data_IF_649982988341
#
_entry.id   IF_649982988341
#
_cell.length_a   1.000
_cell.length_b   1.000
_cell.length_c   1.000
_cell.angle_alpha   90.00
_cell.angle_beta   90.00
_cell.angle_gamma   90.00
#
_symmetry.space_group_name_H-M   'P 1'
#
loop_
_entity.id
_entity.type
_entity.pdbx_description
1 polymer ?
#
# COMPACT_ATOMS: atom_id res chain seq x y z
N UNK A 1 47.14 70.32 -45.10
CA UNK A 1 46.51 70.23 -44.30
C UNK A 1 44.96 69.59 -44.26
N UNK A 2 45.14 68.10 -44.48
CA UNK A 2 43.29 67.54 -44.55
C UNK A 2 43.00 66.75 -43.01
N UNK A 3 41.79 67.29 -42.95
CA UNK A 3 41.27 66.59 -41.77
C UNK A 3 40.48 64.95 -42.01
N UNK A 4 40.57 64.08 -41.82
CA UNK A 4 40.26 63.21 -41.83
C UNK A 4 38.86 62.54 -40.52
N UNK A 5 37.30 62.70 -41.51
CA UNK A 5 36.27 61.86 -40.39
C UNK A 5 36.54 60.71 -40.33
N UNK A 6 36.49 60.18 -39.42
CA UNK A 6 36.12 58.57 -39.09
C UNK A 6 34.66 58.50 -38.22
N UNK A 7 34.16 57.55 -39.27
CA UNK A 7 32.96 57.79 -39.19
C UNK A 7 33.03 56.11 -38.20
N UNK A 8 32.43 56.25 -37.09
CA UNK A 8 32.37 55.01 -35.90
C UNK A 8 31.07 54.64 -36.54
N UNK A 9 30.49 53.01 -37.03
CA UNK A 9 29.31 52.94 -37.02
C UNK A 9 29.75 51.67 -35.41
N UNK A 10 27.97 52.18 -35.01
CA UNK A 10 27.67 51.35 -33.60
C UNK A 10 26.70 50.34 -34.55
N UNK A 11 27.23 49.18 -34.23
CA UNK A 11 26.32 48.15 -34.22
C UNK A 11 25.34 47.88 -33.12
N UNK A 12 23.96 48.08 -32.85
CA UNK A 12 22.95 47.33 -32.63
C UNK A 12 22.88 46.13 -32.68
N UNK A 13 23.14 45.31 -31.46
CA UNK A 13 22.71 43.55 -31.47
C UNK A 13 21.34 43.60 -30.54
N UNK A 14 20.65 43.57 -31.89
CA UNK A 14 19.25 42.62 -31.59
C UNK A 14 19.28 41.56 -30.54
N UNK A 15 19.10 41.11 -29.06
CA UNK A 15 19.07 40.30 -28.33
C UNK A 15 17.60 40.21 -28.73
N UNK A 16 17.75 38.91 -29.11
CA UNK A 16 16.04 38.15 -29.63
C UNK A 16 15.66 37.33 -27.99
N UNK A 17 15.05 37.94 -27.06
CA UNK A 17 14.76 37.29 -26.17
C UNK A 17 13.18 36.49 -26.15
N UNK A 18 14.08 35.03 -26.44
CA UNK A 18 13.03 33.76 -26.61
C UNK A 18 12.21 33.85 -25.35
N UNK A 19 10.90 34.59 -25.29
CA UNK A 19 10.12 34.17 -23.91
C UNK A 19 9.51 32.63 -24.37
N UNK A 20 10.16 31.76 -24.24
CA UNK A 20 9.50 30.18 -23.79
C UNK A 20 8.47 30.27 -23.50
N UNK A 21 7.08 30.40 -23.64
CA UNK A 21 6.49 30.12 -22.49
C UNK A 21 6.23 28.69 -22.45
N UNK A 22 6.28 28.18 -21.61
CA UNK A 22 6.39 26.86 -20.77
C UNK A 22 4.63 26.88 -20.52
N UNK A 23 4.37 26.10 -21.70
CA UNK A 23 3.00 25.48 -21.30
C UNK A 23 3.17 24.08 -21.01
N UNK A 24 1.89 24.02 -19.81
CA UNK A 24 2.30 22.89 -18.61
C UNK A 24 2.59 21.43 -20.02
N UNK A 25 3.17 20.68 -19.74
CA UNK A 25 3.76 19.81 -20.99
C UNK A 25 2.39 18.69 -20.73
N UNK A 26 1.22 18.92 -21.42
CA UNK A 26 0.13 18.03 -21.55
C UNK A 26 0.57 16.41 -21.48
N UNK A 27 0.96 16.07 -20.38
CA UNK A 27 1.63 14.59 -19.88
C UNK A 27 1.61 13.71 -20.65
N UNK A 28 2.77 13.20 -21.40
CA UNK A 28 2.38 11.88 -22.45
C UNK A 28 2.94 10.47 -21.04
N UNK A 29 2.19 10.11 -20.75
CA UNK A 29 2.25 9.34 -19.80
C UNK A 29 3.69 8.68 -19.82
N UNK A 30 4.71 8.65 -18.78
CA UNK A 30 5.75 7.78 -18.71
C UNK A 30 5.81 6.87 -19.07
N UNK A 31 6.96 6.52 -19.85
CA UNK A 31 7.77 5.00 -20.44
C UNK A 31 7.02 4.28 -19.60
N UNK A 32 6.55 2.80 -19.97
CA UNK A 32 6.09 2.11 -19.27
C UNK A 32 7.68 1.10 -18.68
N UNK A 33 7.42 0.95 -17.19
CA UNK A 33 8.40 0.34 -16.46
C UNK A 33 7.71 -1.16 -16.69
N UNK A 34 8.97 -1.94 -17.92
CA UNK A 34 9.14 -3.46 -18.27
C UNK A 34 9.79 -4.23 -17.31
N UNK A 35 11.37 -3.76 -16.41
CA UNK A 35 11.85 -4.70 -16.02
C UNK A 35 12.00 -3.55 -14.49
N UNK A 36 12.46 -4.61 -13.61
CA UNK A 36 12.95 -4.09 -12.66
C UNK A 36 14.10 -3.33 -12.42
N UNK A 37 14.58 -1.91 -12.31
CA UNK A 37 16.12 -1.71 -12.62
C UNK A 37 17.15 -2.16 -12.11
N UNK A 38 16.72 -3.11 -11.09
CA UNK A 38 18.04 -4.28 -10.54
C UNK A 38 16.95 -5.68 -10.46
N UNK A 39 17.93 -6.94 -10.66
CA UNK A 39 17.61 -8.02 -10.10
C UNK A 39 17.32 -8.42 -8.55
N UNK A 40 16.20 -8.79 -8.26
CA UNK A 40 15.97 -8.92 -6.91
C UNK A 40 17.05 -9.71 -6.29
N UNK A 41 17.40 -9.67 -5.18
CA UNK A 41 18.12 -10.60 -4.40
C UNK A 41 17.42 -11.63 -3.90
N UNK A 42 17.93 -12.91 -3.63
CA UNK A 42 18.00 -14.07 -2.92
C UNK A 42 16.88 -14.11 -1.95
N UNK A 43 17.52 -12.74 -0.76
CA UNK A 43 16.91 -12.37 0.53
C UNK A 43 15.50 -11.63 0.29
N UNK A 44 15.57 -10.39 -0.72
CA UNK A 44 14.25 -9.69 -1.31
C UNK A 44 13.17 -11.15 -2.00
N UNK A 45 13.73 -11.82 -2.47
CA UNK A 45 12.67 -13.04 -3.47
C UNK A 45 11.77 -13.72 -2.16
N UNK A 46 12.50 -13.83 -1.12
CA UNK A 46 12.13 -14.86 0.55
C UNK A 46 11.61 -14.05 1.43
N UNK A 47 11.54 -13.07 1.42
CA UNK A 47 11.09 -11.62 2.45
C UNK A 47 9.37 -10.85 1.32
N UNK A 48 9.59 -11.40 -0.27
CA UNK A 48 8.45 -10.66 -0.73
C UNK A 48 7.43 -12.66 -0.73
N UNK A 49 8.06 -13.20 -0.70
CA UNK A 49 7.33 -14.72 -0.71
C UNK A 49 6.65 -14.38 0.64
N UNK A 50 7.32 -14.33 2.06
CA UNK A 50 6.71 -14.48 3.22
C UNK A 50 5.63 -13.18 3.34
N UNK A 51 6.11 -12.35 2.88
CA UNK A 51 5.04 -10.98 3.26
C UNK A 51 3.62 -11.26 2.32
N UNK A 52 3.96 -11.52 1.12
CA UNK A 52 2.74 -12.62 0.27
C UNK A 52 1.70 -13.16 1.01
N UNK A 53 2.43 -14.54 1.63
CA UNK A 53 1.66 -15.57 2.25
C UNK A 53 1.00 -15.29 3.42
N UNK A 54 1.84 -14.43 4.24
CA UNK A 54 0.82 -13.74 5.49
C UNK A 54 0.09 -12.35 5.14
N UNK A 55 0.09 -11.93 3.61
CA UNK A 55 -1.60 -11.14 3.16
C UNK A 55 -2.66 -11.63 3.04
N UNK A 56 -1.91 -12.87 2.13
CA UNK A 56 -3.18 -13.24 2.04
C UNK A 56 -3.90 -14.56 2.82
N UNK A 57 -3.10 -14.81 3.80
CA UNK A 57 -3.99 -15.50 5.24
C UNK A 57 -4.96 -14.36 6.06
N UNK A 58 -4.08 -13.40 6.03
CA UNK A 58 -4.46 -12.37 6.60
C UNK A 58 -5.82 -11.91 6.22
N UNK A 59 -5.89 -11.42 5.15
CA UNK A 59 -7.00 -10.78 3.98
C UNK A 59 -8.20 -11.92 3.96
N UNK A 60 -7.52 -13.25 4.07
CA UNK A 60 -8.58 -14.41 4.62
C UNK A 60 -9.22 -13.98 5.91
N UNK A 61 -8.27 -14.10 6.50
CA UNK A 61 -9.05 -14.15 7.97
C UNK A 61 -10.10 -12.56 8.64
N UNK A 62 -9.32 -11.79 8.14
CA UNK A 62 -10.20 -10.07 8.35
C UNK A 62 -11.51 -10.58 7.34
N UNK A 63 -11.40 -11.35 6.15
CA UNK A 63 -12.83 -11.62 5.09
C UNK A 63 -13.60 -12.61 6.20
N UNK A 64 -13.40 -13.28 6.68
CA UNK A 64 -13.98 -14.08 7.04
C UNK A 64 -14.42 -13.58 8.59
N UNK A 65 -13.74 -13.13 9.17
CA UNK A 65 -14.30 -12.16 10.77
C UNK A 65 -15.69 -10.84 9.87
N UNK A 66 -15.48 -10.51 9.22
CA UNK A 66 -15.78 -9.16 8.50
C UNK A 66 -16.55 -9.68 7.46
N UNK A 67 -17.55 -10.94 7.43
CA UNK A 67 -18.13 -11.27 5.81
C UNK A 67 -19.64 -10.34 5.55
N UNK A 68 -19.65 -9.41 6.36
CA UNK A 68 -21.01 -8.47 5.85
C UNK A 68 -20.20 -6.55 6.08
N UNK A 69 -18.91 -6.76 5.96
CA UNK A 69 -18.24 -5.26 6.09
C UNK A 69 -17.13 -5.05 5.28
N UNK A 70 -17.11 -4.15 4.77
CA UNK A 70 -15.57 -3.70 4.17
C UNK A 70 -14.08 -3.71 5.11
N UNK A 71 -13.73 -4.27 4.10
CA UNK A 71 -12.26 -4.40 4.58
C UNK A 71 -11.24 -3.86 3.41
N UNK A 72 -10.43 -3.34 4.25
CA UNK A 72 -8.74 -2.25 3.61
C UNK A 72 -7.76 -2.61 4.71
N UNK A 73 -6.66 -3.26 4.33
CA UNK A 73 -5.97 -3.67 4.97
C UNK A 73 -4.35 -3.61 4.26
N UNK A 74 -3.40 -3.13 5.17
CA UNK A 74 -2.35 -3.54 4.71
C UNK A 74 -1.17 -4.29 4.99
N UNK A 75 -1.29 -5.66 4.56
CA UNK A 75 -0.68 -6.52 4.75
C UNK A 75 0.85 -6.45 5.28
N UNK A 76 1.56 -5.74 4.58
CA UNK A 76 2.90 -5.23 4.01
C UNK A 76 3.28 -4.43 5.81
N UNK A 77 2.09 -3.29 5.95
CA UNK A 77 2.71 -2.27 7.07
C UNK A 77 2.43 -3.25 8.46
N UNK A 78 1.55 -4.43 8.50
CA UNK A 78 1.48 -4.99 9.51
C UNK A 78 2.53 -6.02 9.90
N UNK A 79 2.98 -6.34 8.52
CA UNK A 79 4.25 -7.37 8.37
C UNK A 79 5.60 -7.04 8.93
N UNK A 80 5.67 -5.48 8.57
CA UNK A 80 6.95 -4.34 8.52
C UNK A 80 6.89 -4.64 10.57
N UNK A 81 5.70 -4.10 10.79
CA UNK A 81 5.48 -3.50 12.36
C UNK A 81 5.69 -4.66 12.82
N UNK A 82 5.28 -6.39 12.66
CA UNK A 82 5.43 -7.13 13.74
C UNK A 82 6.84 -7.72 13.88
N UNK A 83 7.65 -7.55 12.40
CA UNK A 83 9.15 -7.68 11.80
C UNK A 83 9.88 -6.68 12.73
N UNK A 84 9.53 -5.67 12.90
CA UNK A 84 10.26 -4.61 14.31
C UNK A 84 9.90 -5.55 15.74
N UNK A 85 8.86 -5.68 16.02
CA UNK A 85 8.63 -6.02 17.28
C UNK A 85 9.16 -7.88 17.69
N UNK A 86 9.41 -9.02 16.28
CA UNK A 86 10.34 -10.21 16.36
C UNK A 86 11.60 -9.97 16.57
N UNK A 87 12.24 -9.13 16.53
CA UNK A 87 13.20 -8.91 16.71
C UNK A 87 13.57 -8.52 18.34
N UNK A 88 12.73 -7.91 19.02
CA UNK A 88 13.02 -8.24 20.45
C UNK A 88 12.34 -9.01 21.27
N UNK A 89 11.74 -9.92 20.12
CA UNK A 89 11.47 -11.61 20.82
C UNK A 89 12.26 -12.22 20.86
N UNK A 90 12.37 -13.58 21.56
CA UNK A 90 12.73 -14.39 22.04
C UNK A 90 11.88 -16.21 22.18
N UNK A 91 12.48 -17.10 22.68
CA UNK A 91 11.89 -18.20 22.66
C UNK A 91 10.41 -19.04 21.85
N UNK A 92 9.55 -18.82 22.54
CA UNK A 92 8.65 -19.61 21.45
C UNK A 92 7.69 -18.59 20.98
N UNK A 93 7.94 -17.14 21.36
CA UNK A 93 7.28 -15.34 21.03
C UNK A 93 7.67 -15.27 19.93
N UNK A 94 9.40 -15.74 19.35
CA UNK A 94 9.62 -15.64 18.58
C UNK A 94 9.49 -16.61 17.37
N UNK A 95 9.80 -17.63 17.94
CA UNK A 95 9.07 -18.67 16.68
C UNK A 95 7.57 -18.43 16.09
N UNK A 96 7.04 -18.81 17.02
CA UNK A 96 5.04 -17.88 16.87
C UNK A 96 4.95 -16.96 15.70
N UNK A 97 5.75 -15.49 15.97
CA UNK A 97 5.70 -14.63 15.24
C UNK A 97 6.59 -14.87 14.01
N UNK A 98 7.57 -15.67 13.80
CA UNK A 98 8.40 -15.86 12.86
C UNK A 98 7.49 -16.59 11.92
N UNK A 99 6.95 -17.87 12.32
CA UNK A 99 6.11 -18.82 12.07
C UNK A 99 5.25 -17.97 10.59
N UNK A 100 4.32 -17.10 11.81
CA UNK A 100 2.72 -16.60 11.47
C UNK A 100 3.33 -15.35 10.32
N UNK A 101 4.82 -14.45 10.70
CA UNK A 101 4.87 -13.70 8.98
C UNK A 101 5.41 -14.56 8.10
N UNK A 102 5.91 -16.27 8.12
CA UNK A 102 5.93 -16.43 6.57
C UNK A 102 6.76 -16.92 6.74
N UNK A 103 8.41 -16.41 7.51
CA UNK A 103 9.86 -16.10 7.57
C UNK A 103 10.04 -17.76 7.78
N UNK A 104 10.85 -18.49 6.89
CA UNK A 104 11.71 -20.11 6.86
C UNK A 104 12.33 -20.02 7.55
N UNK A 105 12.88 -20.99 8.86
CA UNK A 105 13.60 -21.22 9.91
C UNK A 105 15.10 -20.95 9.14
N UNK A 106 15.48 -21.23 7.92
CA UNK A 106 17.03 -20.76 6.93
C UNK A 106 17.39 -19.30 7.27
N UNK A 107 16.35 -18.89 7.25
CA UNK A 107 16.74 -17.35 6.72
C UNK A 107 17.06 -16.15 8.43
N UNK A 108 18.01 -15.87 8.45
CA UNK A 108 18.82 -15.22 9.14
C UNK A 108 18.04 -13.89 9.66
N UNK A 109 18.05 -13.70 10.92
CA UNK A 109 17.55 -12.24 11.06
C UNK A 109 17.85 -11.29 10.44
N UNK A 110 19.26 -10.87 10.48
CA UNK A 110 19.87 -9.39 9.58
C UNK A 110 19.55 -9.86 8.15
N UNK A 111 19.07 -10.59 7.50
CA UNK A 111 19.23 -11.35 5.89
C UNK A 111 17.71 -10.42 5.81
N UNK A 112 16.63 -11.33 6.43
CA UNK A 112 15.12 -10.55 6.81
C UNK A 112 15.36 -9.39 7.02
N UNK A 113 16.13 -8.65 7.96
CA UNK A 113 16.04 -6.84 8.17
C UNK A 113 16.54 -6.43 6.67
N UNK A 114 18.05 -6.63 6.39
CA UNK A 114 18.73 -6.24 5.35
C UNK A 114 17.57 -5.97 4.21
N UNK A 115 16.82 -7.30 3.81
CA UNK A 115 15.85 -7.68 2.43
C UNK A 115 14.86 -6.57 2.51
N UNK A 116 14.17 -6.44 4.17
CA UNK A 116 13.18 -5.24 3.95
C UNK A 116 13.45 -4.22 3.39
N UNK A 117 15.23 -3.18 3.89
CA UNK A 117 15.37 -1.62 3.71
C UNK A 117 15.75 -2.12 2.59
N UNK A 118 16.05 -2.66 1.59
CA UNK A 118 16.51 -2.95 -0.09
C UNK A 118 15.89 -3.20 -0.62
N UNK A 119 14.44 -3.84 -0.01
CA UNK A 119 13.17 -4.08 -1.30
C UNK A 119 12.68 -2.12 -0.67
N UNK A 120 12.46 -1.71 0.44
CA UNK A 120 11.76 -0.76 1.01
C UNK A 120 12.44 0.27 -0.24
N UNK A 121 13.65 0.59 -0.54
CA UNK A 121 14.29 1.37 -1.25
C UNK A 121 14.37 0.99 -2.44
N UNK A 122 13.72 -0.28 -2.80
CA UNK A 122 13.47 -0.34 -4.59
C UNK A 122 12.25 0.10 -4.92
N UNK A 123 11.10 -0.09 -3.94
CA UNK A 123 9.57 0.15 -4.41
C UNK A 123 9.64 1.45 -4.06
N UNK A 124 10.24 2.69 -3.33
CA UNK A 124 10.35 3.85 -3.40
C UNK A 124 11.08 4.68 -4.21
N UNK A 125 11.44 3.81 -5.27
CA UNK A 125 12.63 4.65 -6.50
C UNK A 125 11.90 4.01 -7.72
N UNK A 126 11.01 3.46 -7.48
CA UNK A 126 10.64 2.74 -9.02
C UNK A 126 9.52 3.47 -10.08
N UNK A 127 8.77 4.46 -9.50
CA UNK A 127 7.46 5.19 -9.87
C UNK A 127 7.91 7.13 -9.25
N UNK A 128 8.57 7.65 -9.97
CA UNK A 128 8.32 9.21 -9.25
C UNK A 128 7.10 9.91 -9.22
N UNK A 129 6.08 9.56 -10.27
CA UNK A 129 5.03 9.43 -10.50
C UNK A 129 4.05 9.21 -9.22
N UNK A 130 4.66 8.58 -8.54
CA UNK A 130 3.83 7.57 -7.36
C UNK A 130 4.04 7.94 -6.22
N UNK A 131 3.54 8.79 -5.16
CA UNK A 131 3.81 8.88 -3.56
C UNK A 131 3.65 7.64 -2.65
N UNK A 132 5.02 6.58 -3.18
CA UNK A 132 4.99 5.36 -2.01
C UNK A 132 5.55 6.04 -0.63
N UNK A 133 4.52 5.77 0.45
CA UNK A 133 5.85 6.15 1.84
C UNK A 133 5.40 5.07 2.76
N UNK A 134 6.49 4.08 3.60
CA UNK A 134 6.36 3.44 4.75
C UNK A 134 7.39 4.40 5.49
N UNK A 135 6.74 4.28 6.52
CA UNK A 135 7.19 4.95 7.77
C UNK A 135 7.28 4.24 9.25
N UNK A 136 8.28 4.10 9.92
CA UNK A 136 8.20 3.26 10.87
C UNK A 136 8.75 3.76 12.14
N UNK A 137 8.02 3.68 13.48
CA UNK A 137 8.71 4.40 14.55
C UNK A 137 8.67 3.38 15.48
N UNK A 138 9.26 3.32 16.69
CA UNK A 138 9.88 2.87 18.07
C UNK A 138 9.20 3.94 18.63
N UNK A 139 8.14 4.28 19.57
CA UNK A 139 8.46 5.04 20.93
C UNK A 139 8.45 4.47 22.30
N UNK A 140 9.20 4.60 23.10
CA UNK A 140 9.44 3.76 24.21
C UNK A 140 9.28 4.65 25.64
N UNK A 141 8.71 4.71 26.52
CA UNK A 141 8.75 5.24 27.69
C UNK A 141 9.78 6.09 28.33
N UNK A 142 9.94 7.26 28.61
CA UNK A 142 11.35 7.91 29.35
C UNK A 142 12.00 6.86 30.73
N UNK A 143 13.10 6.67 30.79
CA UNK A 143 13.79 5.70 31.53
C UNK A 143 12.87 4.03 31.58
N UNK A 144 12.10 4.05 30.17
CA UNK A 144 12.18 1.94 30.46
C UNK A 144 13.78 1.99 29.58
N UNK A 145 14.23 0.41 30.25
CA UNK A 145 15.65 0.21 29.93
C UNK A 145 14.97 -0.64 28.68
N UNK A 146 15.63 0.37 27.55
CA UNK A 146 15.22 -0.39 26.09
C UNK A 146 16.55 -1.14 25.62
N UNK A 147 16.85 -2.10 25.32
CA UNK A 147 18.22 -2.85 24.66
C UNK A 147 18.65 -1.93 23.32
N UNK A 148 19.88 -1.57 22.94
CA UNK A 148 20.35 -0.56 22.42
C UNK A 148 20.44 -1.26 21.21
N UNK A 149 21.06 -2.28 20.88
CA UNK A 149 20.88 -3.34 19.53
C UNK A 149 19.52 -3.71 18.68
N UNK A 150 18.42 -3.69 20.08
CA UNK A 150 16.75 -3.81 19.23
C UNK A 150 16.47 -2.36 18.84
N UNK A 151 17.54 -1.11 19.43
CA UNK A 151 16.77 0.49 18.91
C UNK A 151 17.64 0.52 17.14
N UNK A 152 18.83 -0.31 17.48
CA UNK A 152 20.03 0.01 15.90
C UNK A 152 19.35 -1.20 14.86
N UNK A 153 18.71 -1.91 15.32
CA UNK A 153 17.91 -3.08 14.47
C UNK A 153 16.91 -2.42 13.59
N UNK A 154 15.96 -1.90 14.89
CA UNK A 154 15.08 -0.87 14.25
C UNK A 154 15.47 0.24 13.21
N UNK A 155 15.88 0.92 13.73
CA UNK A 155 16.93 2.27 12.69
C UNK A 155 17.71 1.35 11.71
N UNK A 156 18.43 0.61 11.46
CA UNK A 156 19.44 -0.13 10.48
C UNK A 156 18.35 -0.43 9.57
N UNK A 157 17.33 -1.53 9.73
CA UNK A 157 16.75 -2.56 9.04
C UNK A 157 14.99 -2.12 8.72
N UNK A 158 14.88 -1.08 9.19
CA UNK A 158 13.74 -0.76 9.05
C UNK A 158 13.26 0.86 8.92
N UNK A 159 14.16 1.50 8.69
CA UNK A 159 14.51 2.84 9.08
C UNK A 159 13.48 3.34 9.91
N UNK A 160 13.20 2.89 10.97
CA UNK A 160 12.52 2.96 12.25
C UNK A 160 13.44 4.77 12.80
N UNK A 161 12.08 5.06 13.11
CA UNK A 161 12.42 6.76 14.55
C UNK A 161 12.23 5.80 15.66
N UNK A 162 13.42 5.80 16.25
CA UNK A 162 13.52 6.01 17.91
C UNK A 162 13.26 6.55 18.65
N UNK A 163 12.35 6.75 19.30
CA UNK A 163 12.08 7.88 20.45
C UNK A 163 11.92 8.07 21.67
N UNK A 164 12.44 8.27 22.70
CA UNK A 164 11.89 8.23 23.88
C UNK A 164 11.11 9.14 24.05
N UNK A 165 9.73 9.01 24.80
CA UNK A 165 9.01 10.14 25.36
C UNK A 165 7.94 9.94 26.58
N UNK A 166 7.63 10.71 27.05
CA UNK A 166 7.10 11.03 28.41
C UNK A 166 5.56 10.44 28.46
N UNK A 167 5.14 9.32 28.58
CA UNK A 167 4.22 8.47 28.34
C UNK A 167 3.16 9.34 29.24
N UNK A 168 3.54 9.78 30.45
CA UNK A 168 2.17 10.47 30.96
C UNK A 168 1.99 11.79 31.17
N UNK A 169 3.14 12.62 30.20
CA UNK A 169 2.56 13.95 29.77
C UNK A 169 1.43 13.63 28.44
N UNK A 170 0.50 14.92 29.09
CA UNK A 170 -0.97 14.65 28.12
C UNK A 170 -0.39 15.36 26.44
N UNK A 171 0.53 14.97 26.23
CA UNK A 171 1.53 15.91 24.73
C UNK A 171 1.66 14.45 24.06
N UNK A 172 2.05 13.17 24.85
CA UNK A 172 2.37 11.67 24.10
C UNK A 172 1.51 11.29 23.26
N UNK A 173 0.02 11.05 23.42
CA UNK A 173 -0.76 10.96 22.38
C UNK A 173 -0.62 11.89 20.80
N UNK A 174 -0.58 13.30 21.05
CA UNK A 174 -0.50 14.29 20.36
C UNK A 174 0.77 14.23 19.10
N UNK A 175 1.86 13.74 19.82
CA UNK A 175 3.24 13.38 19.44
C UNK A 175 3.31 12.21 18.44
N UNK A 176 2.95 10.76 19.18
CA UNK A 176 2.64 9.66 18.28
C UNK A 176 1.61 10.17 16.84
N UNK A 177 0.63 10.86 17.15
CA UNK A 177 -0.38 10.90 16.13
C UNK A 177 -0.56 12.07 15.01
N UNK A 178 0.13 13.03 15.73
CA UNK A 178 0.76 14.38 14.57
C UNK A 178 2.13 13.23 13.48
N UNK A 179 2.79 12.35 14.22
CA UNK A 179 3.94 11.76 13.30
C UNK A 179 2.99 10.76 12.30
N UNK A 180 2.24 9.75 12.41
CA UNK A 180 1.73 9.07 12.00
C UNK A 180 0.64 9.98 11.05
N UNK A 181 0.06 10.96 11.34
CA UNK A 181 -0.34 12.09 10.20
C UNK A 181 0.28 12.55 9.24
N UNK A 182 1.64 13.27 10.01
CA UNK A 182 2.67 13.53 8.64
C UNK A 182 3.26 12.54 7.88
N UNK A 183 3.59 11.35 8.56
CA UNK A 183 3.98 10.16 7.49
C UNK A 183 3.09 9.75 6.41
N UNK A 184 1.01 10.19 6.49
CA UNK A 184 0.52 9.93 5.61
C UNK A 184 -0.27 10.22 5.12
N UNK A 185 0.35 12.19 5.01
CA UNK A 185 0.08 13.23 4.45
C UNK A 185 -1.56 13.95 4.88
N UNK A 186 -1.99 13.27 6.07
CA UNK A 186 -2.87 13.62 7.09
C UNK A 186 -4.10 12.69 6.63
N UNK A 187 -3.79 11.77 5.87
CA UNK A 187 -5.32 10.90 6.06
C UNK A 187 -5.18 9.96 6.84
N UNK A 188 -4.40 9.73 7.79
CA UNK A 188 -4.53 8.69 8.96
C UNK A 188 -3.98 9.63 9.99
N UNK A 189 -5.32 10.76 10.72
CA UNK A 189 -4.63 11.62 12.22
C UNK A 189 -4.45 11.39 13.36
N UNK A 190 -5.39 10.41 13.36
CA UNK A 190 -5.07 8.98 14.62
C UNK A 190 -4.63 8.30 14.46
N UNK A 191 -3.78 7.16 15.85
CA UNK A 191 -3.38 5.99 15.36
C UNK A 191 -3.67 5.20 17.09
N UNK A 192 -3.16 6.40 17.92
CA UNK A 192 -4.11 6.20 19.38
C UNK A 192 -4.86 6.85 19.85
N UNK A 193 -5.59 6.68 20.68
CA UNK A 193 -5.68 7.71 21.17
C UNK A 193 -5.79 7.77 23.03
N UNK A 194 -5.30 6.89 23.69
CA UNK A 194 -5.07 7.15 24.81
C UNK A 194 -3.81 5.82 25.14
N UNK A 195 -2.78 6.51 26.07
CA UNK A 195 -1.76 5.72 26.60
C UNK A 195 -2.13 5.00 27.81
N UNK A 196 -2.32 4.00 28.16
CA UNK A 196 -2.77 2.93 28.98
C UNK A 196 -1.20 3.38 30.29
N UNK A 197 -1.44 2.97 31.51
CA UNK A 197 -0.30 3.16 32.46
C UNK A 197 1.16 2.11 32.13
N UNK A 198 0.34 0.52 32.17
CA UNK A 198 0.97 -0.64 31.94
C UNK A 198 2.11 -0.23 30.45
N UNK A 199 1.06 0.63 29.50
CA UNK A 199 2.36 0.48 28.62
C UNK A 199 3.59 0.74 28.34
N UNK A 200 4.31 0.55 27.56
CA UNK A 200 5.91 0.97 27.80
C UNK A 200 6.50 1.48 26.21
N UNK A 201 5.57 0.76 25.33
CA UNK A 201 6.69 1.09 23.93
C UNK A 201 5.17 0.56 23.01
N UNK A 202 5.52 1.74 21.82
CA UNK A 202 4.70 1.59 20.54
C UNK A 202 5.57 1.41 19.31
N UNK A 203 5.32 0.24 18.02
CA UNK A 203 5.74 0.11 17.41
C UNK A 203 4.52 0.47 16.49
N UNK A 204 4.68 1.21 15.63
CA UNK A 204 3.79 1.54 14.73
C UNK A 204 4.01 1.71 13.35
N UNK A 205 3.91 1.28 11.81
CA UNK A 205 4.24 1.04 10.32
C UNK A 205 3.34 2.16 10.37
N UNK A 206 3.52 3.37 9.44
CA UNK A 206 2.48 4.33 8.44
C UNK A 206 2.81 3.37 7.13
N UNK A 207 1.94 3.39 6.07
CA UNK A 207 1.76 3.63 4.73
C UNK A 207 0.91 4.19 4.21
N UNK A 208 1.35 4.66 2.91
CA UNK A 208 0.48 5.44 2.61
C UNK A 208 1.00 5.36 0.64
N UNK A 209 -0.09 5.45 -0.37
CA UNK A 209 -0.10 5.38 -1.33
C UNK A 209 -1.02 6.52 -1.98
N UNK A 210 -0.59 7.01 -2.96
CA UNK A 210 -1.26 7.96 -3.86
C UNK A 210 -0.15 7.80 -5.09
N UNK A 211 -1.72 6.97 -6.52
CA UNK A 211 -0.69 7.34 -7.55
C UNK A 211 -1.93 7.66 -8.43
N UNK A 212 -1.85 8.15 -9.68
CA UNK A 212 -2.58 8.82 -10.81
C UNK A 212 -2.83 7.64 -11.87
N UNK A 213 -3.72 7.12 -12.28
CA UNK A 213 -4.08 5.86 -12.92
C UNK A 213 -3.18 6.01 -14.72
N UNK A 214 -2.43 5.38 -14.93
CA UNK A 214 -1.59 5.55 -16.07
C UNK A 214 -2.60 6.02 -17.87
N UNK A 215 -3.77 4.97 -17.51
CA UNK A 215 -4.94 5.94 -18.34
C UNK A 215 -6.04 6.17 -17.66
N UNK A 216 -6.29 7.20 -17.37
CA UNK A 216 -7.43 8.33 -16.58
C UNK A 216 -8.85 7.79 -17.08
N UNK A 217 -9.90 7.74 -16.30
CA UNK A 217 -11.46 7.85 -16.42
C UNK A 217 -11.69 9.14 -16.75
N UNK A 218 -12.34 9.54 -17.63
CA UNK A 218 -13.23 10.80 -18.07
C UNK A 218 -14.29 11.00 -16.99
N UNK A 219 -13.90 12.07 -16.19
CA UNK A 219 -15.32 12.32 -15.18
C UNK A 219 -16.70 12.31 -16.14
N UNK A 220 -16.41 13.26 -17.26
CA UNK A 220 -17.88 13.69 -18.02
C UNK A 220 -18.24 12.18 -18.18
N UNK A 221 -17.68 11.34 -18.36
CA UNK A 221 -17.83 9.71 -18.51
C UNK A 221 -18.65 9.03 -17.46
N UNK A 222 -18.26 9.49 -16.21
CA UNK A 222 -18.96 9.40 -14.73
C UNK A 222 -20.31 9.17 -14.30
N UNK A 223 -21.40 7.94 -13.87
CA UNK A 223 -22.51 8.19 -14.65
C UNK A 223 -22.96 7.28 -12.86
N UNK A 224 -23.87 8.00 -12.44
CA UNK A 224 -24.81 7.23 -11.42
C UNK A 224 -25.76 6.09 -11.58
N UNK A 225 -25.36 4.90 -10.77
CA UNK A 225 -26.32 4.01 -11.25
C UNK A 225 -26.33 2.79 -10.17
N UNK A 226 -27.09 1.71 -9.89
CA UNK A 226 -27.07 1.05 -8.98
C UNK A 226 -25.86 0.34 -8.70
N UNK A 227 -25.34 -0.37 -7.59
CA UNK A 227 -24.58 -1.16 -6.45
C UNK A 227 -25.26 -1.93 -6.26
N UNK A 228 -25.62 -3.37 -6.08
CA UNK A 228 -26.19 -4.06 -6.05
C UNK A 228 -25.16 -4.68 -4.52
N UNK A 229 -25.21 -3.99 -3.44
CA UNK A 229 -24.71 -3.91 -2.16
C UNK A 229 -25.25 -5.24 -1.63
N UNK A 230 -24.41 -5.92 -0.64
CA UNK A 230 -24.66 -6.82 0.28
C UNK A 230 -26.13 -6.27 1.50
N UNK A 231 -27.47 -6.48 0.93
CA UNK A 231 -28.26 -6.06 2.01
C UNK A 231 -28.83 -5.44 1.45
N UNK A 232 -28.92 -4.93 -0.02
CA UNK A 232 -29.68 -4.04 -1.03
C UNK A 232 -29.10 -3.16 -1.67
N UNK A 233 -29.68 -2.71 -2.67
CA UNK A 233 -28.86 -1.55 -3.80
C UNK A 233 -28.51 -0.32 -3.30
N UNK A 234 -27.68 0.24 -3.72
CA UNK A 234 -26.82 1.46 -3.28
C UNK A 234 -26.67 2.12 -4.30
N UNK A 235 -27.06 3.84 -4.67
CA UNK A 235 -26.24 4.28 -5.43
C UNK A 235 -24.98 4.63 -5.71
N UNK A 236 -24.09 4.22 -6.60
CA UNK A 236 -23.11 4.65 -7.16
C UNK A 236 -22.63 5.27 -8.44
N UNK A 237 -21.31 5.80 -8.23
CA UNK A 237 -20.99 7.15 -9.43
C UNK A 237 -19.78 5.85 -9.80
N UNK A 238 -20.38 5.19 -10.72
CA UNK A 238 -19.33 4.23 -12.04
C UNK A 238 -18.59 5.31 -12.82
N UNK A 239 -17.49 5.43 -12.73
CA UNK A 239 -16.37 5.53 -13.80
C UNK A 239 -16.29 4.89 -15.05
N UNK A 240 -16.07 5.69 -16.03
CA UNK A 240 -16.22 4.89 -17.89
C UNK A 240 -15.19 4.83 -18.29
N UNK A 241 -14.65 3.74 -18.25
CA UNK A 241 -13.55 3.76 -19.31
C UNK A 241 -13.18 2.58 -20.02
N UNK A 242 -13.15 2.93 -21.67
CA UNK A 242 -12.94 1.75 -23.07
C UNK A 242 -11.36 1.39 -22.90
N UNK A 243 -11.14 0.67 -23.83
CA UNK A 243 -9.97 0.29 -24.37
C UNK A 243 -9.35 -0.85 -24.13
N UNK A 244 -8.39 -1.30 -24.42
CA UNK A 244 -6.87 -2.22 -23.74
C UNK A 244 -6.95 -2.11 -22.70
N UNK A 245 -7.01 -3.58 -21.87
CA UNK A 245 -6.76 -3.52 -20.27
C UNK A 245 -6.21 -5.07 -20.26
N UNK A 246 -5.51 -5.26 -19.50
CA UNK A 246 -5.22 -6.73 -18.75
C UNK A 246 -6.28 -7.40 -17.77
N UNK A 247 -6.76 -8.24 -18.66
CA UNK A 247 -7.96 -9.43 -17.86
C UNK A 247 -7.92 -10.56 -17.91
N UNK A 248 -8.09 -11.05 -17.49
CA UNK A 248 -8.37 -12.37 -17.34
C UNK A 248 -9.81 -13.03 -16.37
N UNK A 249 -9.80 -14.34 -16.85
CA UNK A 249 -11.29 -14.46 -16.56
C UNK A 249 -10.82 -16.50 -15.92
N UNK A 250 -11.33 -16.86 -14.73
CA UNK A 250 -11.43 -17.97 -14.29
C UNK A 250 -12.86 -18.82 -13.83
N UNK A 251 -12.98 -19.57 -13.47
CA UNK A 251 -14.15 -20.25 -12.81
C UNK A 251 -15.03 -19.33 -11.79
N UNK A 252 -14.17 -18.99 -11.04
CA UNK A 252 -14.79 -18.14 -9.87
C UNK A 252 -14.99 -16.40 -9.88
N UNK A 253 -14.28 -15.87 -10.39
CA UNK A 253 -14.18 -14.87 -10.85
C UNK A 253 -13.42 -13.98 -12.74
N UNK A 254 -13.54 -12.94 -12.47
CA UNK A 254 -13.15 -12.20 -13.22
C UNK A 254 -12.10 -10.75 -12.67
N UNK A 255 -11.01 -10.71 -13.68
CA UNK A 255 -10.08 -9.57 -12.94
C UNK A 255 -9.46 -8.53 -14.27
N UNK A 256 -9.27 -7.51 -13.96
CA UNK A 256 -9.10 -6.17 -14.79
C UNK A 256 -7.65 -6.19 -14.02
N UNK A 257 -6.50 -5.37 -14.25
CA UNK A 257 -5.06 -5.02 -14.06
C UNK A 257 -5.37 -3.62 -14.07
N UNK A 258 -4.87 -2.56 -13.72
CA UNK A 258 -4.82 -1.55 -13.29
C UNK A 258 -3.73 -0.45 -13.11
N UNK A 259 -3.18 -0.11 -14.26
CA UNK A 259 -1.91 0.62 -13.89
C UNK A 259 -1.26 1.90 -13.86
N UNK A 260 -0.87 2.07 -12.60
CA UNK A 260 -0.60 3.66 -12.11
C UNK A 260 0.85 4.23 -12.37
N UNK A 261 1.10 5.76 -12.77
CA UNK A 261 1.69 6.04 -13.65
C UNK A 261 2.50 5.69 -14.77
N UNK A 262 4.30 4.82 -14.15
CA UNK A 262 4.72 4.41 -15.41
C UNK A 262 4.50 3.13 -15.47
N UNK A 263 3.47 2.32 -14.72
CA UNK A 263 2.99 0.77 -14.23
C UNK A 263 4.29 0.11 -13.60
N UNK A 264 4.96 0.54 -12.85
CA UNK A 264 5.37 -0.30 -11.84
C UNK A 264 4.57 -0.68 -10.49
N UNK A 265 3.37 -0.05 -10.30
CA UNK A 265 2.19 -0.29 -9.34
C UNK A 265 0.81 -0.29 -9.84
N UNK A 266 -0.27 -1.24 -9.72
CA UNK A 266 -1.25 -1.54 -10.06
C UNK A 266 -2.18 -1.65 -9.23
N UNK A 267 -3.64 -1.80 -9.21
CA UNK A 267 -4.54 -2.24 -8.90
C UNK A 267 -5.76 -2.99 -9.80
N UNK A 268 -5.21 -4.24 -9.24
CA UNK A 268 -6.06 -5.94 -9.49
C UNK A 268 -7.47 -5.22 -9.08
N UNK A 269 -8.02 -5.02 -9.70
CA UNK A 269 -9.77 -5.17 -9.36
C UNK A 269 -10.34 -6.90 -9.71
N UNK A 270 -10.92 -7.58 -8.63
CA UNK A 270 -11.52 -9.06 -8.81
C UNK A 270 -12.76 -9.13 -8.93
N UNK A 271 -13.70 -9.51 -9.64
CA UNK A 271 -14.96 -9.44 -9.63
C UNK A 271 -15.86 -11.51 -9.66
N UNK A 272 -15.93 -11.48 -8.50
CA UNK A 272 -16.50 -12.70 -8.25
C UNK A 272 -17.63 -12.99 -9.22
N UNK A 273 -17.65 -14.35 -9.78
CA UNK A 273 -18.18 -15.21 -10.58
C UNK A 273 -19.76 -14.89 -10.50
N UNK A 274 -20.69 -14.95 -11.36
CA UNK A 274 -22.14 -15.25 -11.12
C UNK A 274 -22.32 -16.77 -9.67
N UNK A 275 -23.13 -16.14 -8.52
CA UNK A 275 -23.45 -17.28 -7.45
C UNK A 275 -22.05 -17.65 -6.66
N UNK A 276 -20.80 -16.58 -6.80
CA UNK A 276 -20.09 -16.39 -5.62
C UNK A 276 -20.13 -15.56 -5.54
N UNK A 277 -19.38 -15.22 -3.92
CA UNK A 277 -19.19 -14.45 -3.22
C UNK A 277 -17.70 -13.37 -3.19
N UNK A 278 -17.57 -12.20 -2.67
CA UNK A 278 -16.23 -11.58 -1.78
C UNK A 278 -15.34 -13.08 -0.98
N UNK A 279 -16.14 -13.76 -0.14
CA UNK A 279 -15.59 -14.37 0.62
C UNK A 279 -15.01 -15.69 0.37
N UNK A 280 -15.37 -16.37 -1.28
CA UNK A 280 -15.22 -17.27 -1.68
C UNK A 280 -14.40 -17.08 -2.30
N UNK A 281 -13.94 -15.85 -2.66
CA UNK A 281 -12.72 -15.33 -4.12
C UNK A 281 -11.63 -15.12 -2.74
N UNK A 282 -12.29 -14.37 -1.63
CA UNK A 282 -11.02 -14.47 -0.39
C UNK A 282 -10.60 -15.56 0.03
N UNK A 283 -11.26 -16.61 0.38
CA UNK A 283 -10.68 -17.90 0.69
C UNK A 283 -10.38 -18.96 -0.30
N UNK A 284 -9.99 -18.74 -1.74
CA UNK A 284 -9.50 -19.19 -2.83
C UNK A 284 -7.98 -18.49 -3.29
N UNK A 285 -8.10 -17.22 -2.71
CA UNK A 285 -6.51 -16.16 -2.84
C UNK A 285 -5.62 -17.13 -1.81
N UNK A 286 -4.33 -17.34 -2.57
CA UNK A 286 -3.21 -17.58 -2.31
C UNK A 286 -1.78 -17.06 -2.80
N UNK A 287 -0.55 -17.03 -1.94
CA UNK A 287 0.42 -16.95 -2.68
C UNK A 287 0.82 -17.07 -4.05
N UNK A 288 1.14 -18.27 -3.97
CA UNK A 288 1.09 -19.15 -5.13
C UNK A 288 0.14 -18.86 -6.71
N UNK A 289 -1.05 -19.21 -6.04
CA UNK A 289 -2.26 -19.48 -6.66
C UNK A 289 -1.98 -17.96 -7.53
N UNK A 290 -2.29 -16.77 -7.07
CA UNK A 290 -1.87 -15.17 -7.34
C UNK A 290 -0.81 -14.94 -8.18
N UNK A 291 0.26 -15.85 -8.01
CA UNK A 291 1.57 -15.35 -8.91
C UNK A 291 1.42 -16.08 -10.18
N UNK A 292 0.64 -17.32 -10.05
CA UNK A 292 0.16 -17.91 -11.44
C UNK A 292 -0.77 -17.16 -12.01
N UNK A 293 -1.77 -16.96 -11.39
CA UNK A 293 -3.12 -16.27 -11.78
C UNK A 293 -2.25 -14.47 -12.80
N UNK A 294 -1.26 -14.40 -11.96
CA UNK A 294 -0.94 -12.97 -12.53
C UNK A 294 -0.12 -12.81 -14.18
N UNK A 295 0.24 -14.00 -14.43
CA UNK A 295 0.97 -14.51 -15.40
C UNK A 295 -0.10 -15.27 -16.89
N UNK A 296 -1.43 -14.66 -16.10
CA UNK A 296 -2.15 -15.25 -17.09
C UNK A 296 -3.19 -14.19 -17.63
N UNK A 297 -2.95 -13.29 -17.08
CA UNK A 297 -3.42 -11.69 -17.85
C UNK A 297 -3.02 -11.78 -19.21
N UNK A 298 -4.05 -11.08 -20.00
CA UNK A 298 -3.82 -10.15 -21.47
C UNK A 298 -4.35 -9.82 -21.80
N UNK A 299 -3.92 -9.36 -22.78
CA UNK A 299 -4.24 -7.81 -23.52
C UNK A 299 -6.23 -8.08 -23.91
N UNK A 300 -7.23 -7.39 -23.36
CA UNK A 300 -8.23 -7.30 -23.92
C UNK A 300 -8.99 -5.89 -24.21
N UNK A 301 -9.78 -6.06 -25.57
CA UNK A 301 -10.57 -4.62 -25.33
C UNK A 301 -11.75 -4.77 -24.43
N UNK A 302 -12.13 -4.02 -23.58
CA UNK A 302 -13.17 -3.94 -21.59
C UNK A 302 -13.62 -2.47 -22.33
N UNK A 303 -14.73 -2.75 -21.95
CA UNK A 303 -15.67 -1.53 -21.50
C UNK A 303 -15.66 -2.21 -20.00
N UNK A 304 -15.12 -1.24 -19.40
CA UNK A 304 -14.60 -0.95 -17.44
C UNK A 304 -15.66 0.45 -17.28
N UNK A 305 -16.19 -0.37 -15.71
CA UNK A 305 -17.05 0.61 -15.34
C UNK A 305 -16.51 0.40 -13.98
N UNK A 306 -16.41 1.20 -13.29
CA UNK A 306 -15.90 0.72 -11.61
C UNK A 306 -15.98 2.36 -10.65
N UNK A 307 -16.99 1.81 -9.60
CA UNK A 307 -17.77 2.78 -8.95
C UNK A 307 -16.06 3.72 -8.11
N UNK A 308 -16.50 5.13 -7.82
CA UNK A 308 -15.61 5.79 -7.08
C UNK A 308 -15.96 5.39 -5.50
N UNK A 309 -15.12 5.59 -4.94
CA UNK A 309 -14.83 4.64 -3.52
C UNK A 309 -13.82 5.56 -2.51
N UNK A 310 -14.08 5.86 -1.46
CA UNK A 310 -13.49 6.88 -0.28
C UNK A 310 -13.79 5.45 1.22
N UNK A 311 -12.51 4.94 1.49
CA UNK A 311 -12.57 3.65 2.26
C UNK A 311 -11.51 4.38 3.33
N UNK A 312 -12.24 4.22 4.81
CA UNK A 312 -11.37 4.46 5.89
C UNK A 312 -12.18 3.04 6.82
N UNK A 313 -10.98 2.54 7.31
CA UNK A 313 -10.74 0.98 7.99
C UNK A 313 -9.91 1.19 9.24
N UNK A 314 -10.09 0.80 10.31
CA UNK A 314 -9.62 0.09 11.06
C UNK A 314 -9.85 -1.02 12.25
N UNK A 315 -8.89 -1.30 12.61
CA UNK A 315 -8.78 -2.49 13.46
C UNK A 315 -7.85 -2.95 14.40
N UNK A 316 -8.21 -3.68 15.42
CA UNK A 316 -7.04 -4.30 16.57
C UNK A 316 -7.21 -6.04 15.94
N UNK A 317 -5.45 -6.31 15.55
CA UNK A 317 -5.60 -7.65 14.93
C UNK A 317 -5.18 -8.31 15.63
N UNK A 318 -5.35 -8.04 17.26
CA UNK A 318 -4.55 -9.47 17.91
C UNK A 318 -5.16 -10.22 18.09
N UNK A 319 -6.97 -10.66 17.49
CA UNK A 319 -7.27 -11.72 18.06
C UNK A 319 -7.64 -12.31 16.06
N UNK A 320 -7.04 -11.90 15.16
CA UNK A 320 -6.92 -12.36 13.99
C UNK A 320 -5.71 -12.81 13.56
N UNK A 321 -3.99 -12.33 14.44
CA UNK A 321 -3.18 -12.89 14.34
C UNK A 321 -2.62 -14.25 15.56
N UNK A 322 -3.80 -14.12 16.17
CA UNK A 322 -4.04 -15.48 17.22
C UNK A 322 -4.41 -16.64 16.65
N UNK A 323 -5.49 -15.96 15.98
CA UNK A 323 -6.24 -17.00 14.72
C UNK A 323 -5.20 -17.79 13.43
N UNK A 324 -4.17 -16.66 13.40
CA UNK A 324 -3.16 -17.37 12.75
C UNK A 324 -1.67 -17.88 13.31
N UNK A 325 -1.55 -18.04 14.31
CA UNK A 325 -0.59 -18.91 15.04
C UNK A 325 0.27 -17.98 16.05
N UNK A 326 0.32 -16.39 16.13
CA UNK A 326 0.81 -15.78 17.07
C UNK A 326 -0.14 -15.51 18.05
N UNK A 327 0.26 -16.05 19.16
CA UNK A 327 -0.68 -16.33 20.37
C UNK A 327 0.50 -16.01 21.49
N UNK A 328 1.81 -15.88 22.00
CA UNK A 328 2.51 -16.15 22.98
C UNK A 328 2.88 -14.51 23.18
N UNK A 329 3.01 -13.82 21.88
CA UNK A 329 3.38 -12.86 22.14
C UNK A 329 2.38 -11.89 22.96
N UNK A 330 1.10 -12.01 22.99
CA UNK A 330 0.24 -11.14 23.17
C UNK A 330 -0.41 -11.51 24.98
N UNK A 331 0.53 -12.65 25.10
CA UNK A 331 -0.12 -13.39 26.87
C UNK A 331 0.95 -12.60 27.82
N UNK A 332 0.67 -11.99 28.86
CA UNK A 332 1.57 -11.53 29.98
C UNK A 332 1.75 -12.90 31.00
N UNK A 333 3.22 -12.26 31.30
CA UNK A 333 3.74 -13.37 31.66
C UNK A 333 4.49 -14.53 31.22
N UNK A 334 3.92 -14.67 29.94
CA UNK A 334 4.17 -15.62 29.05
C UNK A 334 5.42 -14.88 27.96
N UNK A 335 4.70 -14.16 26.67
CA UNK A 335 5.64 -13.35 26.22
C UNK A 335 7.60 -13.16 26.70
N UNK A 336 7.99 -13.55 25.82
CA UNK A 336 9.32 -13.49 26.38
C UNK A 336 10.09 -12.10 25.03
N UNK A 337 9.93 -10.59 25.56
CA UNK A 337 10.98 -9.93 24.76
C UNK A 337 12.29 -9.57 25.40
N UNK A 338 12.78 -10.24 25.94
CA UNK A 338 14.26 -10.49 26.65
C UNK A 338 15.75 -9.76 25.38
N UNK A 339 15.07 -9.54 24.40
CA UNK A 339 15.96 -9.00 23.38
C UNK A 339 15.50 -7.65 23.09
N UNK A 340 14.38 -7.31 23.83
CA UNK A 340 14.01 -6.05 23.30
C UNK A 340 14.61 -4.96 24.77
N UNK A 341 14.07 -5.95 25.87
CA UNK A 341 14.76 -4.97 27.27
C UNK A 341 15.18 -6.05 28.07
N UNK A 342 15.46 -5.34 29.45
CA UNK A 342 16.48 -6.57 30.24
C UNK A 342 15.18 -6.77 31.08
N UNK A 343 13.72 -5.75 31.22
CA UNK A 343 12.25 -6.44 31.22
C UNK A 343 11.45 -7.20 30.65
N UNK A 344 12.35 -7.45 29.72
CA UNK A 344 11.51 -8.04 28.35
C UNK A 344 10.54 -9.49 28.62
N UNK A 345 10.92 -10.25 29.77
CA UNK A 345 9.59 -11.49 30.44
C UNK A 345 8.73 -11.05 30.98
N UNK A 346 8.84 -9.31 30.97
CA UNK A 346 7.12 -9.28 31.82
C UNK A 346 6.99 -8.01 31.09
N UNK A 347 7.01 -8.02 29.09
CA UNK A 347 6.51 -7.51 28.70
C UNK A 347 5.95 -8.49 27.62
N UNK A 348 4.65 -7.88 27.25
CA UNK A 348 3.70 -8.31 26.06
C UNK A 348 2.93 -7.05 24.89
N UNK A 349 2.55 -7.73 23.60
CA UNK A 349 2.18 -6.97 22.65
C UNK A 349 0.80 -6.98 23.38
N UNK A 350 0.08 -5.38 23.96
CA UNK A 350 -1.34 -5.39 24.49
C UNK A 350 -1.97 -4.85 23.53
N UNK A 351 -1.27 -3.77 22.28
CA UNK A 351 -2.23 -3.35 21.19
C UNK A 351 -1.43 -3.97 19.80
N UNK A 352 -1.93 -4.62 18.61
CA UNK A 352 -1.89 -3.96 17.51
C UNK A 352 -3.16 -3.42 16.67
N UNK A 353 -2.66 -2.23 15.94
CA UNK A 353 -3.73 -1.70 15.79
C UNK A 353 -3.26 -1.27 14.37
N UNK A 354 -4.65 -1.14 13.72
CA UNK A 354 -4.26 -0.97 11.86
C UNK A 354 -5.41 0.34 11.29
N UNK A 355 -4.93 1.48 10.58
CA UNK A 355 -5.30 1.87 10.31
C UNK A 355 -5.29 2.05 8.86
N UNK A 356 -6.04 2.19 7.88
CA UNK A 356 -5.80 2.47 6.22
C UNK A 356 -7.05 3.67 6.04
N UNK A 357 -6.19 4.28 4.46
CA UNK A 357 -7.60 5.15 4.36
C UNK A 357 -6.93 4.53 2.54
N UNK A 358 -8.54 4.68 1.47
CA UNK A 358 -8.36 5.06 -0.08
C UNK A 358 -9.07 5.80 -0.59
N UNK A 359 -8.62 6.51 -1.46
CA UNK A 359 -9.81 7.23 -2.27
C UNK A 359 -9.75 6.72 -3.82
N UNK A 360 -10.17 6.24 -4.09
CA UNK A 360 -10.32 5.83 -5.78
C UNK A 360 -11.28 6.07 -6.62
N UNK A 361 -10.46 7.31 -7.59
CA UNK A 361 -11.43 8.67 -8.28
C UNK A 361 -11.42 8.37 -9.98
N UNK A 362 -11.58 9.23 -10.46
CA UNK A 362 -11.47 8.80 -12.32
C UNK A 362 -10.02 9.26 -12.48
N UNK A 363 -8.47 9.91 -11.90
CA UNK A 363 -7.52 10.69 -11.94
C UNK A 363 -6.97 9.28 -11.05
N UNK A 364 -7.31 8.35 -9.98
CA UNK A 364 -6.02 7.45 -9.31
C UNK A 364 -6.96 7.31 -7.88
N UNK A 365 -5.67 6.84 -6.90
CA UNK A 365 -5.59 6.76 -5.85
C UNK A 365 -5.32 8.25 -5.50
N UNK A 366 -6.13 8.71 -4.58
CA UNK A 366 -5.58 10.52 -4.46
C UNK A 366 -4.75 11.32 -5.52
N UNK A 367 -5.61 11.38 -6.43
CA UNK A 367 -5.23 12.43 -7.21
C UNK A 367 -5.87 13.81 -7.44
N UNK A 368 -5.07 15.02 -7.95
CA UNK A 368 -5.59 16.35 -8.35
C UNK A 368 -5.78 16.32 -9.65
N UNK A 369 -6.69 17.22 -10.17
CA UNK A 369 -6.99 16.92 -11.66
C UNK A 369 -6.21 17.86 -12.62
N UNK A 370 -6.05 17.09 -13.44
CA UNK A 370 -5.60 18.23 -14.74
C UNK A 370 -6.02 16.82 -16.31
N UNK A 371 -7.11 17.42 -17.05
CA UNK A 371 -7.95 17.22 -18.13
C UNK A 371 -7.20 16.68 -19.08
N UNK A 372 -7.24 15.66 -20.19
CA UNK A 372 -7.07 15.82 -21.20
C UNK A 372 -7.95 15.03 -22.12
N UNK A 373 -8.84 15.28 -23.10
CA UNK A 373 -9.68 14.56 -23.87
C UNK A 373 -9.23 13.66 -25.15
N UNK A 374 -9.60 12.91 -26.01
CA UNK A 374 -8.70 11.92 -26.73
C UNK A 374 -10.29 11.42 -27.14
N UNK A 375 -10.87 12.09 -28.77
CA UNK A 375 -11.42 10.81 -29.57
C UNK A 375 -11.41 10.19 -30.47
N UNK A 376 -11.66 8.87 -30.63
CA UNK A 376 -11.21 8.25 -31.94
C UNK A 376 -12.48 7.15 -32.04
N UNK A 377 -12.60 7.66 -33.66
CA UNK A 377 -14.09 6.50 -34.33
C UNK A 377 -13.50 5.41 -34.96
N UNK A 378 -13.66 4.59 -34.37
CA UNK A 378 -14.08 3.18 -35.51
C UNK A 378 -15.13 2.49 -34.61
N UNK A 379 -15.66 1.54 -36.33
CA UNK A 379 -16.20 0.39 -35.93
C UNK A 379 -16.35 -0.34 -34.56
N UNK A 380 -17.58 -0.64 -33.69
CA UNK A 380 -17.49 -1.15 -32.74
C UNK A 380 -17.12 -3.03 -32.67
N UNK A 381 -15.83 -3.56 -32.18
CA UNK A 381 -16.04 -4.83 -32.29
C UNK A 381 -16.54 -5.44 -30.65
N UNK A 382 -17.20 -6.62 -30.76
CA UNK A 382 -18.02 -6.95 -29.54
C UNK A 382 -16.18 -6.83 -28.12
N UNK A 383 -17.28 -5.64 -27.09
CA UNK A 383 -16.47 -5.39 -26.20
C UNK A 383 -16.81 -6.16 -24.95
N UNK A 384 -15.65 -6.59 -24.24
CA UNK A 384 -16.04 -7.70 -23.07
C UNK A 384 -16.22 -6.19 -21.84
N UNK A 385 -17.54 -6.84 -21.51
CA UNK A 385 -18.05 -5.58 -20.40
C UNK A 385 -17.66 -6.30 -18.75
N UNK A 386 -16.99 -5.36 -18.26
CA UNK A 386 -16.39 -5.74 -16.86
C UNK A 386 -16.96 -4.50 -15.81
N UNK A 387 -18.32 -4.75 -15.49
CA UNK A 387 -19.09 -3.59 -14.43
C UNK A 387 -18.86 -4.13 -13.52
N UNK A 388 -17.75 -2.84 -12.42
CA UNK A 388 -18.30 -3.20 -11.01
C UNK A 388 -19.18 -2.31 -10.44
N UNK A 389 -20.86 -3.08 -9.92
CA UNK A 389 -21.75 -2.75 -10.33
C UNK A 389 -22.48 -3.83 -8.70
N UNK A 390 -21.65 -4.67 -8.38
CA UNK A 390 -21.80 -5.53 -7.08
C UNK A 390 -20.50 -6.06 -6.44
N UNK A 391 -20.69 -6.46 -4.51
CA UNK A 391 -19.05 -6.77 -4.19
C UNK A 391 -17.79 -7.37 -4.87
N UNK A 392 -17.38 -6.74 -4.52
CA UNK A 392 -15.64 -7.37 -5.74
C UNK A 392 -14.85 -6.56 -4.56
N UNK A 393 -13.33 -7.69 -5.21
CA UNK A 393 -11.64 -7.69 -4.08
C UNK A 393 -11.31 -6.87 -4.86
N UNK A 394 -10.16 -5.97 -4.42
CA UNK A 394 -9.03 -5.14 -5.17
C UNK A 394 -7.59 -5.55 -4.07
N UNK A 395 -6.80 -5.67 -5.19
CA UNK A 395 -5.16 -5.63 -4.72
C UNK A 395 -4.31 -4.53 -5.42
N UNK A 396 -3.61 -3.38 -4.37
CA UNK A 396 -2.70 -3.24 -5.11
C UNK A 396 -1.41 -3.54 -4.88
N UNK A 397 -0.55 -3.79 -5.87
CA UNK A 397 0.80 -4.06 -5.89
C UNK A 397 1.57 -3.67 -6.52
N UNK A 398 2.94 -3.81 -6.32
CA UNK A 398 4.00 -3.41 -7.46
C UNK A 398 4.01 -4.90 -8.30
N UNK A 399 4.15 -4.22 -9.83
CA UNK A 399 3.61 -5.37 -10.46
C UNK A 399 4.83 -6.44 -10.91
N UNK A 400 6.21 -5.92 -10.84
CA UNK A 400 7.25 -6.66 -10.90
C UNK A 400 7.90 -7.69 -10.41
N UNK A 401 8.11 -7.44 -8.88
CA UNK A 401 8.33 -8.30 -8.20
C UNK A 401 7.04 -8.91 -7.41
N UNK A 402 6.12 -8.38 -8.01
CA UNK A 402 4.34 -9.13 -7.10
C UNK A 402 4.87 -8.83 -5.79
N UNK A 403 4.95 -7.67 -5.07
CA UNK A 403 5.18 -7.26 -4.06
C UNK A 403 3.63 -6.51 -3.54
N UNK A 404 2.86 -7.42 -2.84
CA UNK A 404 1.39 -7.01 -2.06
C UNK A 404 1.62 -5.55 -1.57
N UNK A 405 0.93 -4.49 -1.61
CA UNK A 405 0.82 -3.33 -0.55
C UNK A 405 -0.74 -3.22 0.16
N UNK A 406 -1.53 -3.48 -0.48
CA UNK A 406 -3.09 -3.35 -0.12
C UNK A 406 -4.03 -4.49 -0.40
N UNK A 407 -4.44 -5.00 0.57
CA UNK A 407 -5.89 -5.59 0.04
C UNK A 407 -7.33 -4.95 0.33
N UNK A 408 -8.08 -5.10 -0.20
CA UNK A 408 -9.42 -4.81 -0.20
C UNK A 408 -11.09 -5.52 -0.44
N UNK A 409 -11.50 -5.89 0.35
CA UNK A 409 -12.62 -6.23 -0.40
C UNK A 409 -13.93 -5.16 0.28
N UNK A 410 -15.08 -4.74 -0.52
CA UNK A 410 -15.85 -3.78 -1.02
C UNK A 410 -17.17 -4.47 -0.92
N UNK A 411 -18.19 -4.48 0.04
CA UNK A 411 -19.45 -5.54 -0.06
C UNK A 411 -20.86 -4.24 -0.18
N UNK A 412 -20.50 -3.45 0.40
CA UNK A 412 -21.24 -1.74 0.31
C UNK A 412 -20.54 -0.57 -0.34
N UNK A 413 -21.26 0.33 -0.82
CA UNK A 413 -20.42 1.31 -0.64
C UNK A 413 -20.22 2.21 0.32
N UNK A 414 -19.02 2.45 0.60
CA UNK A 414 -18.79 3.02 1.89
C UNK A 414 -18.89 4.67 2.02
#
# INVERSE_FOLDING_TARGET
MRLSRSCAAAAFALVAACSGSTEPDGGKPSPALEALPRALTAGEQKVIGAANDFSFALFRRLSAAQPDSNVFTSPLSASMALGMAMNGAAGTTYDEMRATLGFATSASESEIGESYKSLIALLRGLDPSVDFRIANSIWYRTGFPVDQGFLDRGRNWFDARASALDFASPSAVTTINDWVSTSTVGKIPTIIDRIENDQVMFLINAIYFKGSWRTRFDPARTVTAPFHALGGDQSAKLMRRDGTMRWVQTADFEAVDLPYGNGAYSMTVVLPAAGKTTDDVAAGLQASAWTELTKQFRDADVELQLPRFKLEWDRKLIPDLEALGMRVAFVDGRADFSRMSTLGTQLFISLVKQKTYVDVNEEGTEAAAVTNVGVSLTSAPVRRQFIVDRPFVFVLRERLSGTILFMGKIVRMP
#
